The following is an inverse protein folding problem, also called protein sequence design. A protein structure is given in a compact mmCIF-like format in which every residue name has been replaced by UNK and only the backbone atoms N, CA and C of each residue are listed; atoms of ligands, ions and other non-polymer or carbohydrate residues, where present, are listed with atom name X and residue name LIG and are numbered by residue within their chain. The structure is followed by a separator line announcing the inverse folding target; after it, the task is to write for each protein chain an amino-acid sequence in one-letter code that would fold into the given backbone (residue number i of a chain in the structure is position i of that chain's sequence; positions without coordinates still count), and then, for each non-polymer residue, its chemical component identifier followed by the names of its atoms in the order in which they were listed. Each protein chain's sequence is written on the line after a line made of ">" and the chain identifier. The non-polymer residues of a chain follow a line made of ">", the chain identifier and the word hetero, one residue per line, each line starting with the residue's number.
data_IF_238843382326
#
_entry.id   IF_238843382326
#
_cell.length_a   1.000
_cell.length_b   1.000
_cell.length_c   1.000
_cell.angle_alpha   90.00
_cell.angle_beta   90.00
_cell.angle_gamma   90.00
#
_symmetry.space_group_name_H-M   'P 1'
#
loop_
_entity.id
_entity.type
_entity.pdbx_description
1 polymer ?
#
# COMPACT_ATOMS: atom_id res chain seq x y z
N UNK A 1 -15.58 27.93 -27.70
CA UNK A 1 -14.79 27.11 -26.92
C UNK A 1 -14.67 25.72 -26.83
N UNK A 2 -13.32 24.84 -26.65
CA UNK A 2 -13.00 23.34 -27.27
C UNK A 2 -13.28 23.06 -25.93
N UNK A 3 -13.70 22.48 -24.80
CA UNK A 3 -14.39 21.22 -24.17
C UNK A 3 -13.09 20.48 -23.98
N UNK A 4 -12.16 20.53 -23.31
CA UNK A 4 -11.30 19.73 -23.03
C UNK A 4 -11.72 18.38 -22.28
N UNK A 5 -11.49 17.44 -22.33
CA UNK A 5 -11.67 16.81 -21.81
C UNK A 5 -10.50 15.39 -21.43
N UNK A 6 -9.76 15.22 -20.26
CA UNK A 6 -8.78 14.46 -20.39
C UNK A 6 -8.66 13.37 -20.61
N UNK A 7 -7.74 12.32 -21.28
CA UNK A 7 -7.62 11.04 -21.33
C UNK A 7 -8.17 10.18 -20.39
N UNK A 8 -9.26 9.39 -20.28
CA UNK A 8 -9.75 8.65 -19.06
C UNK A 8 -8.94 7.45 -18.95
N UNK A 9 -7.35 7.27 -19.02
CA UNK A 9 -6.28 6.48 -18.48
C UNK A 9 -6.74 5.76 -17.21
N UNK A 10 -6.77 6.90 -15.98
CA UNK A 10 -6.52 6.60 -14.78
C UNK A 10 -8.06 7.18 -14.14
N UNK A 11 -9.28 6.48 -14.68
CA UNK A 11 -10.10 6.53 -13.32
C UNK A 11 -9.73 5.32 -12.59
N UNK A 12 -9.73 5.95 -11.08
CA UNK A 12 -9.67 4.57 -10.12
C UNK A 12 -10.42 3.45 -10.76
N UNK A 13 -10.03 2.13 -11.76
CA UNK A 13 -10.43 1.25 -11.78
C UNK A 13 -10.91 0.29 -10.65
N UNK A 14 -11.96 0.98 -10.08
CA UNK A 14 -12.89 0.19 -9.35
C UNK A 14 -13.45 -1.31 -9.89
N UNK A 15 -12.82 -1.27 -10.67
CA UNK A 15 -13.77 -2.70 -11.84
C UNK A 15 -12.52 -3.59 -12.19
N UNK A 16 -11.11 -3.21 -12.18
CA UNK A 16 -10.30 -4.06 -12.69
C UNK A 16 -9.84 -4.80 -12.00
N UNK A 17 -10.18 -5.99 -11.30
CA UNK A 17 -9.53 -7.51 -11.07
C UNK A 17 -8.24 -7.53 -11.94
N UNK A 18 -7.20 -7.63 -11.23
CA UNK A 18 -6.33 -8.25 -12.00
C UNK A 18 -6.73 -9.69 -12.73
N UNK A 19 -5.96 -9.91 -13.96
CA UNK A 19 -6.65 -10.90 -14.90
C UNK A 19 -6.04 -12.04 -13.93
N UNK A 20 -4.96 -12.10 -13.11
CA UNK A 20 -4.85 -13.10 -12.20
C UNK A 20 -4.73 -12.97 -10.24
N UNK A 21 -5.88 -12.68 -9.97
CA UNK A 21 -5.87 -11.88 -8.57
C UNK A 21 -5.27 -12.83 -7.76
N UNK A 22 -4.19 -12.82 -6.46
CA UNK A 22 -3.46 -13.61 -5.96
C UNK A 22 -4.29 -14.45 -5.05
N UNK A 23 -5.32 -13.74 -4.96
CA UNK A 23 -6.77 -13.81 -3.91
C UNK A 23 -7.00 -15.44 -4.38
N UNK A 24 -6.84 -15.77 -5.92
CA UNK A 24 -7.75 -17.00 -6.42
C UNK A 24 -7.19 -17.89 -5.94
N UNK A 25 -5.49 -17.60 -6.00
CA UNK A 25 -4.60 -18.66 -6.15
C UNK A 25 -3.69 -19.02 -4.40
N UNK A 26 -4.31 -17.98 -3.28
CA UNK A 26 -3.81 -18.17 -2.27
C UNK A 26 -5.02 -19.61 -1.73
N UNK A 27 -4.75 -20.50 -1.26
CA UNK A 27 -5.56 -21.79 -0.60
C UNK A 27 -5.07 -21.48 0.98
N UNK A 28 -5.85 -21.28 1.92
CA UNK A 28 -5.65 -21.34 3.32
C UNK A 28 -5.55 -22.65 4.02
N UNK A 29 -5.81 -23.75 3.25
CA UNK A 29 -7.29 -25.00 3.33
C UNK A 29 -5.45 -26.27 4.37
N UNK A 30 -4.31 -25.90 3.94
CA UNK A 30 -2.94 -26.77 4.10
C UNK A 30 -2.13 -26.04 5.51
N UNK A 31 -2.93 -24.75 5.37
CA UNK A 31 -1.95 -24.04 7.00
C UNK A 31 -2.81 -25.01 8.12
N UNK A 32 -1.55 -24.63 9.55
CA UNK A 32 -1.64 -25.43 10.44
C UNK A 32 -3.06 -24.85 10.63
N UNK A 33 -3.83 -25.84 11.90
CA UNK A 33 -4.93 -25.14 12.71
C UNK A 33 -4.76 -23.82 13.61
N UNK A 34 -3.40 -23.60 14.32
CA UNK A 34 -2.93 -22.56 14.75
C UNK A 34 -3.04 -21.07 13.70
N UNK A 35 -2.24 -21.21 12.39
CA UNK A 35 -2.38 -20.13 11.63
C UNK A 35 -4.05 -19.91 10.40
N UNK A 36 -4.41 -21.10 10.42
CA UNK A 36 -6.09 -20.74 9.90
C UNK A 36 -6.77 -20.07 10.64
N UNK A 37 -6.87 -20.11 12.36
CA UNK A 37 -7.55 -18.91 13.04
C UNK A 37 -6.98 -18.18 13.35
N UNK A 38 -5.46 -17.59 12.75
CA UNK A 38 -4.85 -16.52 13.01
C UNK A 38 -5.30 -15.76 11.35
N UNK A 39 -5.26 -16.67 10.25
CA UNK A 39 -5.11 -15.99 9.65
C UNK A 39 -7.01 -14.99 9.12
N UNK A 40 -8.22 -16.09 10.04
CA UNK A 40 -9.60 -15.79 10.28
C UNK A 40 -9.69 -14.32 10.85
N UNK A 41 -9.11 -14.69 11.81
CA UNK A 41 -8.69 -13.41 12.91
C UNK A 41 -8.20 -12.03 11.90
N UNK A 42 -7.33 -12.10 11.33
CA UNK A 42 -6.93 -11.40 10.39
C UNK A 42 -7.82 -10.85 9.61
N UNK A 43 -8.39 -11.58 9.06
CA UNK A 43 -9.80 -11.25 7.53
C UNK A 43 -11.10 -10.80 8.46
N UNK A 44 -11.55 -10.80 9.20
CA UNK A 44 -12.24 -10.60 10.09
C UNK A 44 -12.13 -8.70 10.88
N UNK A 45 -11.23 -8.12 10.59
CA UNK A 45 -10.50 -6.99 10.95
C UNK A 45 -11.17 -6.06 9.72
N UNK A 46 -12.26 -4.86 9.15
CA UNK A 46 -12.21 -4.61 8.11
C UNK A 46 -11.38 -3.34 8.33
N UNK A 47 -10.45 -3.44 7.06
CA UNK A 47 -9.70 -2.11 7.00
C UNK A 47 -10.75 -1.16 6.16
N UNK A 48 -10.89 -0.21 6.41
CA UNK A 48 -11.89 0.87 5.76
C UNK A 48 -10.77 1.61 4.66
N UNK A 49 -11.71 1.30 3.38
CA UNK A 49 -11.33 1.82 2.09
C UNK A 49 -11.41 3.40 1.46
N UNK A 50 -12.31 3.97 2.27
CA UNK A 50 -12.72 5.44 2.30
C UNK A 50 -12.90 6.45 3.32
N UNK A 51 -12.54 7.52 3.28
CA UNK A 51 -12.38 8.23 4.74
C UNK A 51 -14.20 8.31 5.24
N UNK A 52 -14.84 7.94 4.67
CA UNK A 52 -16.32 8.40 4.88
C UNK A 52 -16.87 7.15 5.84
N UNK A 53 -15.95 5.85 5.46
CA UNK A 53 -16.26 4.68 6.35
C UNK A 53 -15.00 4.83 7.47
N UNK A 54 -14.04 5.26 7.25
CA UNK A 54 -13.16 5.16 8.79
C UNK A 54 -13.32 6.48 9.37
N UNK A 55 -14.01 7.40 8.97
CA UNK A 55 -14.90 8.32 10.00
C UNK A 55 -16.31 7.64 11.40
N UNK A 56 -16.38 6.20 10.80
CA UNK A 56 -17.05 6.08 11.53
C UNK A 56 -17.05 5.39 13.20
N UNK A 57 -15.58 5.17 13.22
CA UNK A 57 -14.75 4.50 13.72
C UNK A 57 -14.01 5.03 14.13
N UNK A 58 -14.44 5.40 15.91
CA UNK A 58 -13.38 6.13 16.54
C UNK A 58 -11.67 5.78 16.61
N UNK A 59 -11.70 4.78 16.44
CA UNK A 59 -9.99 4.24 16.52
C UNK A 59 -9.51 5.11 15.25
N UNK A 60 -10.29 4.45 13.94
CA UNK A 60 -9.53 5.07 12.88
C UNK A 60 -9.60 6.70 12.39
N UNK A 61 -10.88 7.45 13.46
CA UNK A 61 -10.99 8.80 13.42
C UNK A 61 -9.55 9.03 14.15
N UNK A 62 -9.00 8.26 15.35
CA UNK A 62 -8.06 9.24 16.25
C UNK A 62 -7.08 8.70 15.66
N UNK A 63 -6.64 7.56 14.53
CA UNK A 63 -5.35 7.46 13.71
C UNK A 63 -4.96 8.52 12.89
N UNK A 64 -6.21 9.22 11.88
CA UNK A 64 -6.58 10.49 11.27
C UNK A 64 -5.77 11.46 12.20
N UNK A 65 -6.40 12.19 13.68
CA UNK A 65 -6.11 13.39 14.70
C UNK A 65 -4.48 13.03 14.16
N UNK A 66 -3.84 11.99 14.85
CA UNK A 66 -2.45 12.00 15.00
C UNK A 66 -1.80 12.14 14.15
N UNK A 67 -1.97 11.96 12.58
CA UNK A 67 -1.41 12.10 11.75
C UNK A 67 -1.37 13.74 11.36
N UNK A 68 -2.85 14.10 11.20
CA UNK A 68 -2.68 15.52 11.09
C UNK A 68 -1.86 16.23 11.99
N UNK A 69 -1.56 15.96 13.57
CA UNK A 69 -1.45 16.28 14.33
C UNK A 69 0.26 16.57 14.28
N UNK A 70 0.78 15.05 13.64
CA UNK A 70 2.52 14.92 13.81
C UNK A 70 2.75 15.84 12.24
N UNK A 71 2.06 16.07 11.19
CA UNK A 71 2.31 16.89 10.27
C UNK A 71 2.33 18.25 10.62
N UNK A 72 1.23 18.66 11.74
CA UNK A 72 1.48 20.21 11.77
C UNK A 72 2.47 20.49 12.70
N UNK A 73 3.17 19.54 13.54
CA UNK A 73 4.30 19.22 14.25
C UNK A 73 5.16 19.66 13.50
N UNK A 74 5.35 18.97 11.94
CA UNK A 74 6.95 18.93 11.18
C UNK A 74 6.91 20.22 10.30
N UNK A 75 6.05 21.10 10.09
CA UNK A 75 5.76 22.37 9.67
C UNK A 75 6.23 22.30 8.36
N UNK A 76 5.81 21.17 7.96
CA UNK A 76 6.23 20.52 6.16
C UNK A 76 5.29 20.60 5.16
N UNK A 77 4.17 21.76 5.59
CA UNK A 77 3.26 22.16 4.98
C UNK A 77 2.10 23.39 5.66
N UNK A 78 1.69 24.20 4.81
CA UNK A 78 1.05 25.02 5.10
C UNK A 78 -0.24 25.34 4.10
N UNK A 79 -1.16 25.36 4.53
CA UNK A 79 -2.57 25.14 3.85
C UNK A 79 -2.87 26.72 3.35
N UNK A 80 -2.78 26.76 1.80
CA UNK A 80 -2.40 27.71 0.94
C UNK A 80 -3.86 27.78 0.12
N UNK A 81 -4.35 29.38 -0.20
CA UNK A 81 -5.73 29.10 -1.55
C UNK A 81 -4.66 28.51 -2.37
N UNK A 82 -5.32 28.40 -3.50
CA UNK A 82 -5.13 27.71 -4.97
C UNK A 82 -4.63 28.58 -5.42
N UNK A 83 -3.36 29.10 -6.19
CA UNK A 83 -3.07 30.72 -6.89
C UNK A 83 -3.61 30.25 -8.45
N UNK A 84 -4.37 31.43 -8.78
CA UNK A 84 -5.41 31.54 -9.74
C UNK A 84 -4.25 30.97 -11.80
N UNK A 85 -4.96 29.65 -12.01
CA UNK A 85 -4.18 28.71 -13.00
C UNK A 85 -3.62 27.88 -12.52
N UNK A 86 -3.27 27.58 -11.49
CA UNK A 86 -2.78 26.27 -11.31
C UNK A 86 -3.76 25.10 -10.71
N UNK A 87 -3.52 24.01 -11.20
CA UNK A 87 -4.10 22.45 -10.98
C UNK A 87 -3.55 22.01 -9.78
N UNK A 88 -4.50 21.69 -8.61
CA UNK A 88 -3.92 21.12 -7.28
C UNK A 88 -4.08 19.61 -7.13
N UNK A 89 -2.75 18.92 -6.34
CA UNK A 89 -2.49 17.52 -6.67
C UNK A 89 -3.87 16.58 -5.92
N UNK A 90 -4.35 15.79 -5.99
CA UNK A 90 -5.03 15.28 -5.29
C UNK A 90 -4.67 14.43 -4.06
N UNK A 91 -5.32 14.07 -3.21
CA UNK A 91 -4.69 12.88 -1.79
C UNK A 91 -5.84 12.27 -1.83
N UNK A 92 -5.19 11.19 -0.86
CA UNK A 92 -5.58 10.00 -0.96
C UNK A 92 -5.22 9.65 0.92
N UNK A 93 -5.70 8.72 1.77
CA UNK A 93 -5.49 8.70 2.70
C UNK A 93 -5.64 6.84 2.20
N UNK A 94 -4.89 6.10 3.32
CA UNK A 94 -4.20 4.81 3.39
C UNK A 94 -3.89 4.37 4.99
N UNK A 95 -4.87 3.34 4.89
CA UNK A 95 -5.59 3.12 6.38
C UNK A 95 -4.53 1.39 6.43
N UNK A 96 -3.58 1.02 7.74
CA UNK A 96 -3.07 0.21 8.11
C UNK A 96 -3.53 -0.12 9.39
N UNK A 97 -3.46 -1.34 9.85
CA UNK A 97 -3.16 -1.72 11.26
C UNK A 97 -1.73 -2.62 11.09
N UNK A 98 -1.17 -2.29 12.15
CA UNK A 98 -0.22 -2.85 13.19
C UNK A 98 -0.07 -3.64 13.79
N UNK A 99 0.19 -4.94 14.00
CA UNK A 99 -0.01 -6.23 14.89
C UNK A 99 1.43 -6.19 15.49
N UNK A 100 1.49 -6.74 16.69
CA UNK A 100 2.20 -7.35 17.71
C UNK A 100 2.91 -8.78 17.13
N UNK A 101 3.37 -8.94 17.78
CA UNK A 101 4.03 -10.81 17.68
C UNK A 101 2.95 -11.67 18.04
N UNK A 102 2.35 -11.48 19.14
CA UNK A 102 1.22 -12.44 19.30
C UNK A 102 0.14 -12.21 18.41
N UNK A 103 0.31 -11.34 17.50
CA UNK A 103 -1.51 -11.28 16.70
C UNK A 103 -2.04 -10.35 17.39
N UNK A 104 -2.06 -9.25 17.85
CA UNK A 104 -2.62 -8.82 19.07
C UNK A 104 -2.57 -7.47 18.12
N UNK A 105 -3.74 -6.39 18.12
CA UNK A 105 -3.50 -4.71 17.41
C UNK A 105 -2.74 -3.96 18.32
N UNK A 106 -1.56 -3.83 17.37
CA UNK A 106 -0.79 -2.93 18.08
C UNK A 106 -1.05 -1.45 18.03
N UNK A 107 -1.27 -0.86 16.51
CA UNK A 107 -2.02 0.15 16.25
C UNK A 107 -2.25 0.40 15.21
N UNK A 108 -3.42 1.27 15.25
CA UNK A 108 -4.08 1.84 13.91
C UNK A 108 -3.67 2.97 13.20
N UNK A 109 -2.93 2.76 12.20
CA UNK A 109 -2.02 3.82 11.57
C UNK A 109 -3.33 4.32 10.03
N UNK A 110 -3.21 5.80 10.38
CA UNK A 110 -3.78 6.39 8.70
C UNK A 110 -2.41 7.14 8.06
N UNK A 111 -2.53 7.60 6.61
CA UNK A 111 -1.59 8.34 6.24
C UNK A 111 -2.11 9.04 4.84
N UNK A 112 -2.06 10.48 5.13
CA UNK A 112 -1.83 11.19 3.36
C UNK A 112 -1.18 10.70 2.98
N UNK A 113 -1.74 10.65 1.39
CA UNK A 113 -0.55 10.66 0.44
C UNK A 113 -0.77 11.19 -0.55
N UNK A 114 -0.15 12.15 -1.72
CA UNK A 114 -0.52 12.61 -2.94
C UNK A 114 -0.78 11.46 -3.93
N UNK A 115 -1.60 11.50 -4.23
CA UNK A 115 -2.81 11.02 -5.67
C UNK A 115 -1.76 11.06 -7.13
N UNK A 116 -1.33 12.01 -7.26
CA UNK A 116 -0.52 12.78 -8.02
C UNK A 116 1.04 12.98 -8.16
N UNK A 117 1.67 11.86 -7.94
CA UNK A 117 3.19 11.80 -8.08
C UNK A 117 3.32 10.70 -9.18
N UNK A 118 3.74 11.82 -10.73
CA UNK A 118 3.63 10.23 -11.43
C UNK A 118 5.15 10.38 -12.06
N UNK A 119 6.23 11.09 -10.73
CA UNK A 119 7.16 10.87 -10.79
C UNK A 119 7.34 9.22 -10.16
N UNK A 120 7.89 8.61 -11.57
CA UNK A 120 8.50 7.01 -11.73
C UNK A 120 9.67 7.03 -10.26
N UNK A 121 9.00 6.30 -9.32
CA UNK A 121 9.83 5.80 -8.29
C UNK A 121 10.87 4.97 -8.79
N UNK A 122 12.21 5.33 -9.11
CA UNK A 122 13.36 4.85 -9.62
C UNK A 122 13.30 3.52 -8.80
N UNK A 123 13.45 2.57 -9.49
CA UNK A 123 13.24 0.81 -8.99
C UNK A 123 14.27 0.83 -8.28
N UNK A 124 14.18 1.06 -6.96
CA UNK A 124 14.96 0.49 -5.77
C UNK A 124 15.18 -0.50 -5.89
N UNK A 125 16.41 -1.50 -6.33
CA UNK A 125 17.26 -2.86 -6.35
C UNK A 125 17.14 -3.38 -4.73
N UNK A 126 16.70 -4.05 -4.26
CA UNK A 126 16.52 -4.83 -3.25
C UNK A 126 17.28 -5.74 -2.61
N UNK A 127 18.72 -5.05 -2.40
CA UNK A 127 19.96 -5.80 -1.82
C UNK A 127 19.61 -7.47 -1.80
N UNK A 128 18.49 -7.76 -1.32
CA UNK A 128 18.20 -9.71 -1.04
C UNK A 128 17.94 -10.20 -2.49
N UNK A 129 17.09 -9.33 -2.98
CA UNK A 129 16.90 -9.72 -4.95
C UNK A 129 18.41 -9.88 -5.41
N UNK A 130 19.46 -8.86 -5.20
CA UNK A 130 20.49 -8.95 -6.25
C UNK A 130 21.13 -10.19 -5.37
N UNK A 131 21.28 -10.30 -4.80
CA UNK A 131 21.77 -11.65 -3.68
C UNK A 131 21.21 -12.95 -4.19
N UNK A 132 20.10 -12.96 -4.40
CA UNK A 132 19.75 -14.23 -5.30
C UNK A 132 19.78 -14.34 -6.60
N UNK A 133 19.96 -13.32 -7.04
CA UNK A 133 20.41 -13.76 -8.02
C UNK A 133 21.86 -13.96 -9.07
N UNK A 134 22.86 -13.36 -8.10
CA UNK A 134 24.46 -13.97 -7.74
C UNK A 134 24.26 -15.22 -7.37
N UNK A 135 23.82 -15.65 -6.31
CA UNK A 135 23.76 -16.97 -6.02
C UNK A 135 23.35 -18.19 -7.12
N UNK A 136 22.00 -17.73 -7.44
CA UNK A 136 21.76 -18.47 -8.40
C UNK A 136 22.81 -18.60 -9.94
N UNK A 137 23.54 -17.89 -10.07
CA UNK A 137 24.69 -17.49 -10.85
C UNK A 137 25.69 -18.36 -11.43
N UNK A 138 26.24 -18.56 -9.53
CA UNK A 138 27.43 -19.15 -8.88
C UNK A 138 26.65 -20.92 -9.20
N UNK A 139 25.43 -21.11 -8.42
CA UNK A 139 25.10 -22.33 -9.18
C UNK A 139 24.89 -22.66 -10.63
N UNK A 140 24.62 -21.83 -11.20
CA UNK A 140 24.81 -22.32 -12.91
C UNK A 140 25.92 -22.69 -13.81
N UNK A 141 26.91 -21.56 -12.64
CA UNK A 141 28.27 -21.28 -13.23
C UNK A 141 29.04 -23.34 -12.94
N UNK A 142 28.87 -23.17 -11.72
CA UNK A 142 29.49 -24.69 -10.81
C UNK A 142 28.89 -25.48 -11.33
N UNK A 143 27.20 -25.95 -12.05
CA UNK A 143 26.71 -27.01 -12.48
C UNK A 143 27.33 -27.23 -14.16
N UNK A 144 27.77 -26.03 -14.67
CA UNK A 144 28.71 -25.66 -15.98
C UNK A 144 29.80 -26.40 -16.27
N UNK A 145 30.74 -25.93 -14.97
CA UNK A 145 32.18 -26.32 -14.97
C UNK A 145 31.91 -28.06 -14.28
N UNK A 146 31.23 -28.73 -14.12
CA UNK A 146 30.94 -29.93 -13.35
C UNK A 146 30.92 -30.33 -14.72
N UNK A 147 30.08 -30.42 -15.96
CA UNK A 147 29.53 -30.88 -17.13
C UNK A 147 30.37 -31.09 -17.93
N UNK A 148 31.50 -30.60 -18.72
CA UNK A 148 32.69 -30.41 -19.02
C UNK A 148 33.80 -30.73 -17.86
#
# INVERSE_FOLDING_TARGET
>A
AKSWEPPNRYSPDIGKTSKYPIANHVSTEKLSEPLKAFVHQLSAIHIPTKVSEALKDPKWVQAIKEEMKALEKNQTWTLETIPRGKKTIGCRWVFTIKHNADGSIERYKARLVAKDYEETFAPVAKLNTVRVLLSLQLIWIGHYTSLM
#
